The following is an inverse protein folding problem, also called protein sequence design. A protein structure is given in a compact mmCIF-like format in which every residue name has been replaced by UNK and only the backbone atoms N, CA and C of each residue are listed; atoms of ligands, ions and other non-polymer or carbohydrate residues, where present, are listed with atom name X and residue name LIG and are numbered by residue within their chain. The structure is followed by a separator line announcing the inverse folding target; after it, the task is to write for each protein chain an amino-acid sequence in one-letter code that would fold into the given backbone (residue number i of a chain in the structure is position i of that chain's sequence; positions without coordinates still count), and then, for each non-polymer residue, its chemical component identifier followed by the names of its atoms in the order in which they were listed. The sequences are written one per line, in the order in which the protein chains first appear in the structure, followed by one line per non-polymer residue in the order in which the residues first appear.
data_IF_805890718075
#
_entry.id   IF_805890718075
#
_cell.length_a   1.000
_cell.length_b   1.000
_cell.length_c   1.000
_cell.angle_alpha   90.00
_cell.angle_beta   90.00
_cell.angle_gamma   90.00
#
_symmetry.space_group_name_H-M   'P 1'
#
loop_
_entity.id
_entity.type
_entity.pdbx_description
1 polymer ?
#
# COMPACT_ATOMS: atom_id res chain seq x y z
N UNK A 1 7.13 14.86 22.02
CA UNK A 1 5.90 15.41 21.94
C UNK A 1 4.94 14.67 20.26
N UNK A 2 3.78 14.43 20.19
CA UNK A 2 3.09 14.30 19.33
C UNK A 2 1.51 15.13 19.07
N UNK A 3 1.73 15.73 17.94
CA UNK A 3 0.33 16.63 17.82
C UNK A 3 -0.25 16.18 16.44
N UNK A 4 -1.28 16.04 16.56
CA UNK A 4 -2.46 16.28 15.23
C UNK A 4 -3.28 16.95 15.06
N UNK A 5 -3.77 17.48 14.16
CA UNK A 5 -4.82 18.19 13.90
C UNK A 5 -5.40 17.93 12.39
N UNK A 6 -6.67 17.86 12.39
CA UNK A 6 -7.55 17.07 11.46
C UNK A 6 -8.90 18.13 11.49
N UNK A 7 -9.45 17.56 10.06
CA UNK A 7 -10.53 19.27 9.59
C UNK A 7 -11.83 18.24 8.78
N UNK A 8 -12.72 18.87 8.65
CA UNK A 8 -13.84 18.11 7.53
C UNK A 8 -13.43 19.16 6.67
N UNK A 9 -13.27 18.59 4.83
CA UNK A 9 -13.97 19.77 4.14
C UNK A 9 -14.37 18.93 3.39
N UNK A 10 -14.79 19.71 2.20
CA UNK A 10 -16.10 19.43 1.06
C UNK A 10 -17.33 18.64 1.59
N UNK A 11 -17.27 17.89 2.67
CA UNK A 11 -18.31 16.71 3.64
C UNK A 11 -17.91 16.16 4.70
N UNK A 12 -18.54 16.11 5.27
CA UNK A 12 -18.30 15.36 7.10
C UNK A 12 -16.76 14.19 6.96
N UNK A 13 -17.16 13.42 5.68
CA UNK A 13 -16.33 12.51 5.36
C UNK A 13 -14.76 12.20 4.78
N UNK A 14 -14.80 13.91 4.10
CA UNK A 14 -13.29 14.15 3.76
C UNK A 14 -13.01 15.12 5.20
N UNK A 15 -11.57 14.48 4.87
CA UNK A 15 -10.78 15.43 5.83
C UNK A 15 -9.27 15.73 5.20
N UNK A 16 -8.86 17.00 5.85
CA UNK A 16 -7.61 16.96 5.77
C UNK A 16 -6.74 17.21 6.75
N UNK A 17 -5.52 16.26 7.75
CA UNK A 17 -4.34 16.68 8.73
C UNK A 17 -3.35 16.86 8.40
N UNK A 18 -2.93 17.54 9.12
CA UNK A 18 -1.40 17.54 9.91
C UNK A 18 -0.79 17.25 11.24
N UNK A 19 0.25 16.24 10.83
CA UNK A 19 1.20 15.87 12.06
C UNK A 19 1.94 16.19 12.32
N UNK A 20 2.42 16.36 13.58
CA UNK A 20 4.19 16.72 13.66
C UNK A 20 4.73 15.70 14.85
N UNK A 21 5.95 15.35 14.95
CA UNK A 21 6.24 15.00 16.14
C UNK A 21 7.51 15.23 16.41
N UNK A 22 7.91 15.15 17.76
CA UNK A 22 9.56 15.25 18.16
C UNK A 22 9.77 14.77 19.30
N UNK A 23 11.22 13.92 19.02
CA UNK A 23 11.38 13.19 20.27
C UNK A 23 13.12 13.46 20.30
N UNK A 24 12.65 13.73 21.48
CA UNK A 24 14.14 14.00 21.92
C UNK A 24 14.26 13.09 23.43
N UNK A 25 15.55 12.13 22.94
CA UNK A 25 16.09 11.12 23.76
C UNK A 25 17.00 11.52 24.89
N UNK A 26 17.23 11.13 26.26
CA UNK A 26 17.70 11.82 27.48
C UNK A 26 19.35 11.59 26.86
N UNK A 27 19.77 10.96 26.31
CA UNK A 27 21.13 10.15 25.95
C UNK A 27 21.49 10.32 24.23
N UNK A 28 20.80 11.18 23.56
CA UNK A 28 21.00 11.19 22.24
C UNK A 28 20.83 12.51 21.42
N UNK A 29 22.23 12.79 21.38
CA UNK A 29 22.30 14.22 20.43
C UNK A 29 21.49 14.55 19.32
N UNK A 30 21.29 13.40 19.05
CA UNK A 30 20.64 13.48 17.34
C UNK A 30 18.89 13.31 17.58
N UNK A 31 18.11 14.67 17.43
CA UNK A 31 17.03 15.19 17.83
C UNK A 31 16.02 14.33 16.32
N UNK A 32 15.38 13.60 16.52
CA UNK A 32 14.35 13.36 15.59
C UNK A 32 12.95 13.68 15.33
N UNK A 33 12.63 14.24 14.51
CA UNK A 33 11.64 15.22 14.08
C UNK A 33 10.84 14.82 12.77
N UNK A 34 9.61 14.78 12.94
CA UNK A 34 9.01 14.06 11.48
C UNK A 34 7.77 15.22 11.32
N UNK A 35 7.34 15.96 10.02
CA UNK A 35 5.99 16.60 10.07
C UNK A 35 4.92 15.64 8.52
N UNK A 36 4.17 15.77 8.53
CA UNK A 36 3.66 15.05 8.12
C UNK A 36 1.71 15.98 8.18
N UNK A 37 1.26 15.83 6.22
CA UNK A 37 0.26 16.89 5.33
C UNK A 37 -0.40 14.95 5.21
N UNK A 38 -1.63 14.74 5.68
CA UNK A 38 -2.92 13.79 4.59
C UNK A 38 -4.04 14.30 4.14
N UNK A 39 -4.22 13.72 3.35
CA UNK A 39 -6.34 13.88 3.18
C UNK A 39 -6.87 12.86 2.58
N UNK A 40 -8.01 13.11 2.99
CA UNK A 40 -9.29 11.87 2.73
C UNK A 40 -9.82 12.40 2.15
N UNK A 41 -10.58 12.07 1.02
CA UNK A 41 -11.53 12.57 0.16
C UNK A 41 -12.48 11.27 -0.50
N UNK A 42 -13.90 11.70 0.33
CA UNK A 42 -15.07 10.73 -0.20
C UNK A 42 -16.19 11.28 -0.62
N UNK A 43 -16.47 10.80 -2.22
CA UNK A 43 -16.90 11.47 -3.17
C UNK A 43 -17.78 10.83 -4.08
N UNK A 44 -19.31 10.95 -4.35
CA UNK A 44 -20.30 10.17 -5.29
C UNK A 44 -20.51 9.27 -4.09
N UNK A 45 -21.14 9.78 -2.93
CA UNK A 45 -22.25 8.97 -1.91
C UNK A 45 -20.89 7.67 -1.12
N UNK A 46 -19.59 7.98 -1.46
CA UNK A 46 -18.73 7.12 -0.54
C UNK A 46 -17.96 5.89 -2.05
N UNK A 47 -18.50 5.65 -2.62
CA UNK A 47 -17.94 5.17 -4.05
C UNK A 47 -16.28 5.32 -4.64
N UNK A 48 -16.00 7.06 -4.48
CA UNK A 48 -14.61 7.36 -5.02
C UNK A 48 -14.25 7.73 -3.69
N UNK A 49 -12.94 6.78 -3.35
CA UNK A 49 -12.50 7.33 -2.06
C UNK A 49 -10.60 7.72 -2.84
N UNK A 50 -10.31 8.53 -2.55
CA UNK A 50 -8.55 9.23 -2.09
C UNK A 50 -8.21 9.27 -1.19
N UNK A 51 -7.12 8.69 -0.43
CA UNK A 51 -6.22 9.00 0.38
C UNK A 51 -4.97 9.21 -0.06
N UNK A 52 -4.03 10.18 0.58
CA UNK A 52 -2.80 10.84 0.45
C UNK A 52 -2.27 11.50 1.56
N UNK A 53 -1.18 11.09 1.45
CA UNK A 53 -0.31 11.46 2.63
C UNK A 53 1.13 11.88 2.25
N UNK A 54 1.95 12.53 2.60
CA UNK A 54 3.51 13.07 2.59
C UNK A 54 3.82 13.47 3.54
N UNK A 55 4.93 13.27 4.09
CA UNK A 55 5.83 13.17 4.95
C UNK A 55 7.33 13.27 4.69
N UNK A 56 8.02 14.22 5.77
CA UNK A 56 9.27 14.50 6.05
C UNK A 56 9.49 14.41 7.61
N UNK A 57 10.80 13.69 7.08
CA UNK A 57 12.02 13.52 8.69
C UNK A 57 13.25 14.37 8.92
N UNK A 58 13.31 14.86 9.60
CA UNK A 58 14.37 15.67 9.88
C UNK A 58 14.77 15.31 10.89
N UNK A 59 16.00 14.49 10.61
CA UNK A 59 17.15 13.52 11.31
C UNK A 59 18.59 14.77 10.98
N UNK A 60 19.69 13.54 11.17
CA UNK A 60 20.71 13.91 11.08
C UNK A 60 20.34 14.50 9.11
N UNK A 61 20.00 14.17 8.36
CA UNK A 61 19.47 14.05 6.66
C UNK A 61 17.85 14.16 6.55
N UNK A 62 17.45 15.29 6.00
CA UNK A 62 16.40 15.08 5.48
C UNK A 62 15.70 13.91 4.70
N UNK A 63 14.85 13.24 5.09
CA UNK A 63 14.17 12.48 4.63
C UNK A 63 12.67 12.80 3.74
N UNK A 64 11.86 12.29 2.89
CA UNK A 64 10.71 12.70 2.09
C UNK A 64 9.98 11.01 1.81
N UNK A 65 8.78 10.96 2.46
CA UNK A 65 7.95 9.71 1.75
C UNK A 65 6.76 10.55 1.25
N UNK A 66 5.84 9.75 0.32
CA UNK A 66 4.51 10.36 0.11
C UNK A 66 3.91 8.64 -0.21
N UNK A 67 2.68 8.96 -0.43
CA UNK A 67 1.97 7.70 -0.80
C UNK A 67 0.28 8.09 -1.04
N UNK A 68 -0.49 7.27 -1.71
CA UNK A 68 -2.03 7.44 -2.16
C UNK A 68 -2.64 6.32 -2.39
N UNK A 69 -3.57 6.41 -1.82
CA UNK A 69 -4.95 5.22 -2.37
C UNK A 69 -6.21 5.81 -3.36
N UNK A 70 -6.52 5.49 -4.52
CA UNK A 70 -6.90 5.66 -4.42
C UNK A 70 -8.51 4.61 -5.03
N UNK A 71 -9.60 4.13 -4.51
CA UNK A 71 -10.47 3.39 -4.81
C UNK A 71 -11.79 3.85 -5.03
N UNK A 72 -12.30 3.05 -6.18
CA UNK A 72 -13.74 3.42 -6.62
C UNK A 72 -14.72 2.06 -6.24
N UNK A 73 -15.66 1.97 -6.28
CA UNK A 73 -16.48 0.73 -5.32
C UNK A 73 -17.74 1.00 -6.30
N UNK A 74 -18.46 0.24 -7.65
CA UNK A 74 -19.51 0.55 -7.85
C UNK A 74 -20.79 -0.76 -6.85
N UNK A 75 -21.76 0.37 -6.77
CA UNK A 75 -22.25 -0.69 -5.77
C UNK A 75 -22.70 -2.02 -5.87
N UNK A 76 -23.00 -2.81 -7.13
CA UNK A 76 -23.13 -3.97 -6.92
C UNK A 76 -22.36 -5.19 -8.21
N UNK A 77 -21.37 -4.41 -8.99
CA UNK A 77 -20.42 -5.43 -10.25
C UNK A 77 -19.09 -5.55 -9.62
N UNK A 78 -18.83 -4.50 -9.58
CA UNK A 78 -17.24 -4.32 -9.59
C UNK A 78 -16.47 -3.23 -8.49
N UNK A 79 -15.32 -3.66 -7.72
CA UNK A 79 -14.25 -2.17 -7.19
C UNK A 79 -12.68 -2.40 -7.82
N UNK A 80 -12.62 -1.21 -8.09
CA UNK A 80 -11.02 -0.32 -8.53
C UNK A 80 -10.39 -0.10 -7.60
N UNK A 81 -9.39 -0.56 -7.25
CA UNK A 81 -8.21 0.62 -6.68
C UNK A 81 -6.89 0.15 -7.18
N UNK A 82 -6.23 1.73 -6.86
CA UNK A 82 -4.84 1.58 -6.78
C UNK A 82 -4.25 2.58 -5.77
N UNK A 83 -3.09 2.08 -5.54
CA UNK A 83 -2.17 2.65 -4.92
C UNK A 83 -0.30 2.98 -5.35
N UNK A 84 0.33 3.41 -4.49
CA UNK A 84 1.58 3.78 -4.54
C UNK A 84 2.07 4.60 -3.65
N UNK A 85 3.57 4.99 -3.55
CA UNK A 85 4.07 5.12 -2.59
C UNK A 85 5.72 5.97 -2.64
N UNK A 86 6.18 6.00 -2.29
CA UNK A 86 7.97 6.25 -2.24
C UNK A 86 8.57 6.78 -1.01
N UNK A 87 9.66 6.34 -0.53
CA UNK A 87 10.61 7.05 0.32
C UNK A 87 11.49 6.94 -0.17
N UNK A 88 12.60 8.46 0.07
CA UNK A 88 13.79 8.24 -0.57
C UNK A 88 14.99 7.89 0.55
N UNK A 89 16.47 7.92 0.21
CA UNK A 89 17.20 7.12 0.72
C UNK A 89 17.43 7.82 2.60
N UNK A 90 17.22 8.84 2.73
CA UNK A 90 17.19 9.57 4.03
C UNK A 90 15.99 9.74 5.04
N UNK A 91 15.02 9.13 4.18
CA UNK A 91 13.55 9.02 5.03
C UNK A 91 14.22 7.67 5.94
N UNK A 92 14.09 8.28 7.19
CA UNK A 92 14.02 7.19 8.93
C UNK A 92 13.12 7.77 9.67
N UNK A 93 12.23 7.27 10.23
CA UNK A 93 11.39 6.84 11.34
C UNK A 93 11.61 6.10 12.49
N UNK A 94 13.00 5.23 12.55
CA UNK A 94 13.12 3.98 13.06
C UNK A 94 13.41 4.96 14.37
N UNK A 95 13.96 6.16 14.85
CA UNK A 95 13.62 6.48 15.84
C UNK A 95 12.82 6.93 17.00
N UNK A 96 11.17 7.03 15.88
CA UNK A 96 10.19 6.87 16.21
C UNK A 96 9.06 5.69 16.49
N UNK A 97 10.25 4.35 15.74
CA UNK A 97 9.13 3.42 15.69
C UNK A 97 10.02 2.35 14.55
N UNK A 98 8.76 1.60 14.11
CA UNK A 98 9.97 0.37 13.45
C UNK A 98 9.68 1.12 11.82
N UNK A 99 11.10 1.23 11.14
CA UNK A 99 11.27 0.80 9.98
C UNK A 99 11.10 -0.21 8.94
N UNK A 100 10.58 -0.80 8.16
CA UNK A 100 11.23 -1.99 7.21
C UNK A 100 11.95 -1.31 6.08
N UNK A 101 11.90 -0.21 5.61
CA UNK A 101 12.25 -0.36 4.21
C UNK A 101 12.54 1.77 3.81
N UNK A 102 13.09 1.88 3.56
CA UNK A 102 13.53 3.29 2.44
C UNK A 102 13.90 3.22 1.06
N UNK A 103 13.98 4.21 0.34
CA UNK A 103 14.73 4.19 -0.79
C UNK A 103 14.32 3.14 -1.72
N UNK A 104 13.00 3.79 -1.91
CA UNK A 104 11.92 2.78 -2.53
C UNK A 104 10.45 2.82 -2.97
N UNK A 105 10.10 3.02 -4.39
CA UNK A 105 9.18 3.09 -4.74
C UNK A 105 8.20 1.84 -4.79
N UNK A 106 6.94 2.02 -4.72
CA UNK A 106 5.72 0.79 -4.81
C UNK A 106 4.32 1.34 -5.58
N UNK A 107 4.16 0.50 -6.44
CA UNK A 107 2.52 0.91 -6.90
C UNK A 107 1.87 -0.24 -6.96
N UNK A 108 0.90 -0.67 -7.09
CA UNK A 108 -0.14 -1.76 -7.52
C UNK A 108 -1.56 -1.48 -7.78
N UNK A 109 -2.16 -2.18 -8.16
CA UNK A 109 -3.75 -1.74 -8.39
C UNK A 109 -4.27 -3.46 -8.22
N UNK A 110 -5.63 -2.86 -7.89
CA UNK A 110 -6.46 -4.58 -7.81
C UNK A 110 -7.72 -3.80 -8.50
N UNK A 111 -8.47 -5.26 -9.44
CA UNK A 111 -9.46 -4.85 -9.93
C UNK A 111 -10.33 -6.03 -9.51
N UNK A 112 -12.18 -6.40 -9.22
CA UNK A 112 -12.57 -7.05 -8.38
C UNK A 112 -13.87 -6.95 -8.84
N UNK A 113 -14.59 -8.33 -9.60
CA UNK A 113 -16.02 -8.42 -10.14
C UNK A 113 -16.35 -9.40 -9.14
N UNK A 114 -17.98 -8.94 -8.61
CA UNK A 114 -18.56 -9.65 -7.60
C UNK A 114 -19.99 -9.81 -8.11
N UNK A 115 -20.27 -11.14 -7.33
CA UNK A 115 -21.62 -11.14 -7.53
C UNK A 115 -22.21 -11.41 -6.57
N UNK A 116 -23.27 -10.96 -5.57
CA UNK A 116 -23.26 -10.79 -4.13
C UNK A 116 -24.93 -11.50 -4.00
N UNK A 117 -25.29 -11.71 -4.85
CA UNK A 117 -27.07 -12.32 -5.76
C UNK A 117 -26.84 -13.55 -6.01
N UNK A 118 -27.41 -14.12 -5.14
CA UNK A 118 -27.81 -16.12 -5.64
C UNK A 118 -27.91 -16.20 -6.91
N UNK A 119 -27.64 -17.15 -7.64
CA UNK A 119 -27.82 -16.98 -9.26
C UNK A 119 -27.43 -18.93 -8.93
N UNK A 120 -28.32 -19.77 -9.72
CA UNK A 120 -28.12 -21.40 -10.18
C UNK A 120 -27.68 -21.89 -8.70
N UNK A 121 -26.61 -22.38 -8.44
CA UNK A 121 -26.03 -23.24 -8.15
C UNK A 121 -25.14 -22.25 -6.89
N UNK A 122 -25.42 -20.91 -7.15
CA UNK A 122 -23.99 -20.28 -6.31
C UNK A 122 -24.88 -19.03 -5.85
N UNK A 123 -24.39 -19.05 -4.10
CA UNK A 123 -24.76 -18.12 -3.37
C UNK A 123 -24.06 -16.86 -3.74
N UNK A 124 -22.96 -16.99 -3.83
CA UNK A 124 -22.10 -15.39 -4.73
C UNK A 124 -20.78 -15.92 -5.34
N UNK A 125 -20.24 -14.77 -6.10
CA UNK A 125 -18.94 -15.53 -6.69
C UNK A 125 -18.00 -14.28 -7.00
N UNK A 126 -16.69 -14.44 -6.45
CA UNK A 126 -16.15 -13.38 -6.84
C UNK A 126 -14.49 -13.71 -7.30
N UNK A 127 -13.84 -12.66 -8.88
CA UNK A 127 -12.74 -12.90 -9.04
C UNK A 127 -12.11 -11.42 -8.88
N UNK A 128 -10.85 -11.23 -8.12
CA UNK A 128 -10.02 -10.46 -7.91
C UNK A 128 -8.54 -10.98 -8.73
N UNK A 129 -8.06 -9.71 -9.48
CA UNK A 129 -6.59 -9.50 -10.16
C UNK A 129 -5.90 -8.35 -9.30
N UNK A 130 -5.07 -8.75 -8.95
CA UNK A 130 -4.11 -7.99 -8.16
C UNK A 130 -2.41 -7.94 -8.49
N UNK A 131 -2.20 -6.70 -9.24
CA UNK A 131 -0.60 -6.35 -9.37
C UNK A 131 0.18 -5.41 -8.24
N UNK A 132 1.11 -6.12 -7.94
CA UNK A 132 2.01 -5.10 -7.35
C UNK A 132 3.37 -5.00 -8.07
N UNK A 133 3.82 -4.10 -7.79
CA UNK A 133 5.50 -3.14 -8.48
C UNK A 133 6.10 -2.63 -7.32
N UNK A 134 7.61 -3.07 -7.00
CA UNK A 134 8.49 -2.92 -6.48
C UNK A 134 9.98 -2.43 -6.77
N UNK A 135 10.15 -1.17 -6.40
CA UNK A 135 12.15 -0.82 -7.00
C UNK A 135 12.47 -0.02 -6.48
N UNK A 136 14.30 0.19 -6.43
CA UNK A 136 14.51 1.45 -6.62
C UNK A 136 14.88 2.31 -7.17
N UNK A 137 15.26 3.81 -6.83
CA UNK A 137 15.33 5.07 -7.62
C UNK A 137 15.93 4.60 -9.26
N UNK A 138 17.28 3.97 -8.46
CA UNK A 138 17.55 3.87 -9.96
C UNK A 138 16.75 2.53 -11.02
N UNK A 139 15.78 2.22 -10.76
CA UNK A 139 15.29 1.26 -11.98
C UNK A 139 15.18 0.02 -11.58
N UNK A 140 16.05 -0.60 -10.52
CA UNK A 140 15.73 -2.08 -10.53
C UNK A 140 14.79 -2.59 -9.83
N UNK A 141 13.86 -3.46 -10.59
CA UNK A 141 12.26 -4.20 -9.68
C UNK A 141 12.74 -5.18 -8.93
N UNK A 142 12.59 -4.59 -7.54
CA UNK A 142 12.26 -5.94 -6.16
C UNK A 142 11.44 -6.70 -6.08
N UNK A 143 9.91 -6.45 -6.50
CA UNK A 143 9.11 -6.77 -6.33
C UNK A 143 8.14 -6.53 -7.95
N UNK A 144 7.84 -8.22 -8.34
CA UNK A 144 6.72 -7.97 -8.99
C UNK A 144 5.67 -9.43 -9.23
N UNK A 145 4.40 -8.54 -8.61
CA UNK A 145 4.02 -10.23 -8.30
C UNK A 145 2.12 -9.74 -8.96
N UNK A 146 2.11 -10.84 -9.66
CA UNK A 146 0.70 -10.51 -10.23
C UNK A 146 -0.17 -11.90 -9.74
N UNK A 147 -1.08 -11.67 -8.97
CA UNK A 147 -2.42 -12.37 -8.16
C UNK A 147 -3.61 -12.56 -8.74
N UNK A 148 -4.22 -13.93 -9.05
CA UNK A 148 -5.33 -14.05 -9.61
C UNK A 148 -6.06 -14.49 -8.78
N UNK A 149 -7.34 -14.56 -8.19
CA UNK A 149 -8.42 -15.09 -7.52
C UNK A 149 -9.38 -15.28 -7.27
N UNK A 150 -9.86 -16.46 -7.37
CA UNK A 150 -11.85 -16.79 -7.56
C UNK A 150 -12.20 -17.25 -6.13
N UNK A 151 -13.14 -16.86 -6.48
CA UNK A 151 -13.78 -17.61 -4.87
C UNK A 151 -15.32 -17.58 -5.26
N UNK A 152 -16.52 -19.16 -4.77
CA UNK A 152 -16.85 -19.08 -5.06
C UNK A 152 -17.80 -20.08 -4.02
N UNK A 153 -19.15 -19.52 -3.94
CA UNK A 153 -19.73 -20.07 -2.31
C UNK A 153 -20.85 -20.59 -2.92
N UNK A 154 -21.32 -21.84 -2.62
CA UNK A 154 -22.22 -22.26 -3.30
C UNK A 154 -23.49 -22.57 -2.39
N UNK A 155 -24.80 -22.78 -2.83
CA UNK A 155 -26.23 -22.67 -1.96
C UNK A 155 -25.95 -23.67 -0.78
N UNK A 156 -25.17 -25.08 -1.23
CA UNK A 156 -25.07 -25.80 -0.10
C UNK A 156 -24.14 -25.55 1.11
N UNK A 157 -23.48 -24.22 1.11
CA UNK A 157 -22.55 -23.64 1.88
C UNK A 157 -21.04 -24.18 1.78
N UNK A 158 -20.95 -25.15 0.53
CA UNK A 158 -19.41 -25.21 0.00
C UNK A 158 -18.86 -24.13 -0.52
N UNK A 159 -17.81 -24.23 -0.59
CA UNK A 159 -16.70 -23.21 -0.86
C UNK A 159 -15.85 -23.76 -1.62
N UNK A 160 -15.40 -22.83 -2.79
CA UNK A 160 -13.99 -23.65 -3.94
C UNK A 160 -14.09 -22.01 -4.46
N UNK A 161 -12.30 -21.74 -3.96
CA UNK A 161 -11.02 -21.07 -4.38
C UNK A 161 -10.20 -22.01 -5.04
N UNK A 162 -10.39 -21.07 -6.29
CA UNK A 162 -8.33 -20.69 -7.40
C UNK A 162 -7.79 -19.64 -6.74
N UNK A 163 -6.43 -19.75 -7.08
CA UNK A 163 -5.37 -18.88 -6.73
C UNK A 163 -4.46 -18.81 -7.41
N UNK A 164 -3.70 -17.83 -8.73
CA UNK A 164 -2.73 -18.14 -8.98
C UNK A 164 -1.86 -17.14 -9.12
N UNK A 165 -0.45 -17.35 -8.67
CA UNK A 165 0.45 -16.20 -8.14
C UNK A 165 1.54 -16.62 -9.60
N UNK A 166 2.07 -15.18 -9.97
CA UNK A 166 2.90 -15.17 -10.90
C UNK A 166 4.19 -14.29 -10.51
N UNK A 167 5.16 -14.71 -10.04
CA UNK A 167 6.26 -14.17 -9.66
C UNK A 167 7.59 -13.83 -10.74
N UNK A 168 7.38 -13.21 -11.38
CA UNK A 168 8.73 -13.07 -12.43
C UNK A 168 10.24 -12.07 -11.54
N UNK A 169 11.32 -13.10 -11.97
CA UNK A 169 12.10 -12.89 -11.49
C UNK A 169 12.74 -10.99 -11.30
N UNK A 170 13.63 -11.21 -9.83
CA UNK A 170 13.40 -9.68 -9.58
C UNK A 170 14.80 -9.57 -8.38
N UNK A 171 15.26 -8.58 -8.41
CA UNK A 171 16.26 -8.16 -7.59
C UNK A 171 15.69 -8.64 -6.20
N UNK A 172 16.52 -8.92 -5.07
CA UNK A 172 16.66 -9.01 -3.95
C UNK A 172 17.33 -7.84 -3.23
N UNK A 173 16.86 -7.00 -2.27
CA UNK A 173 17.22 -5.89 -1.77
C UNK A 173 17.52 -5.80 -0.32
N UNK A 174 17.71 -6.59 0.29
CA UNK A 174 17.38 -6.60 2.06
C UNK A 174 18.61 -6.46 2.33
N UNK A 175 19.49 -5.96 1.80
CA UNK A 175 21.26 -5.37 2.34
C UNK A 175 21.60 -3.87 1.74
N UNK A 176 20.62 -3.46 0.73
CA UNK A 176 20.58 -2.55 0.10
C UNK A 176 19.84 -1.29 0.27
N UNK A 177 19.21 -1.84 0.94
CA UNK A 177 17.90 -0.14 1.31
C UNK A 177 18.78 0.98 1.64
N UNK A 178 19.60 0.45 2.30
CA UNK A 178 21.00 1.18 3.16
C UNK A 178 22.07 2.04 2.02
N UNK A 179 22.78 1.10 1.06
CA UNK A 179 23.99 1.12 0.01
C UNK A 179 24.07 1.20 -1.19
N UNK A 180 22.39 1.19 -1.82
CA UNK A 180 22.73 1.31 -3.15
C UNK A 180 22.44 -0.09 -4.17
N UNK A 181 23.05 -1.17 -3.05
CA UNK A 181 23.67 -2.08 -4.00
C UNK A 181 22.65 -3.57 -4.03
N UNK A 182 22.13 -3.80 -5.11
CA UNK A 182 21.37 -5.00 -5.64
C UNK A 182 21.78 -6.40 -5.45
N UNK A 183 21.39 -7.15 -5.11
CA UNK A 183 21.75 -8.55 -5.52
C UNK A 183 20.16 -9.35 -5.93
N UNK A 184 20.86 -10.13 -7.39
CA UNK A 184 19.76 -10.81 -8.17
C UNK A 184 19.37 -12.40 -7.57
N UNK A 185 18.01 -12.13 -7.23
CA UNK A 185 17.16 -13.11 -6.33
C UNK A 185 16.82 -13.79 -7.78
N UNK A 186 16.28 -14.94 -8.13
CA UNK A 186 15.71 -15.64 -8.73
C UNK A 186 14.55 -15.83 -7.96
N UNK A 187 13.00 -15.34 -7.81
CA UNK A 187 11.91 -16.08 -7.67
C UNK A 187 11.51 -17.02 -8.70
N UNK A 188 10.74 -17.98 -8.30
CA UNK A 188 10.38 -19.20 -9.23
C UNK A 188 8.95 -18.83 -8.87
N UNK A 189 8.14 -18.73 -9.97
CA UNK A 189 7.09 -18.23 -10.55
C UNK A 189 6.16 -19.78 -9.87
N UNK A 190 5.29 -19.84 -8.95
CA UNK A 190 4.58 -21.04 -8.17
C UNK A 190 3.01 -20.54 -8.57
N UNK A 191 2.56 -21.97 -8.37
CA UNK A 191 0.70 -22.03 -8.77
C UNK A 191 0.42 -22.58 -7.08
N UNK A 192 -0.53 -22.24 -6.65
CA UNK A 192 -1.17 -22.52 -5.80
C UNK A 192 -2.89 -23.10 -6.01
N UNK A 193 -3.33 -24.22 -5.57
CA UNK A 193 -4.74 -24.90 -5.47
C UNK A 193 -5.17 -24.79 -4.52
N UNK A 194 -5.87 -24.14 -3.65
CA UNK A 194 -6.78 -24.04 -2.53
C UNK A 194 -8.20 -24.48 -2.64
#
# INVERSE_FOLDING_TARGET
FVGRVEKPFINELSTYGFMATDLKRQNDNSPASSIAADVLLNLMDNKLSFNGQIANTMNEKNGYAGRFVLSYRHPVLWDLATWGGYRDKNWDVSPMGYQEKNNNWYSGGRVSLRRDQPKGIFLNQKIEARLWLSGLPNGLITRNNLEIKQTNNFMNYWNFGLEFEFNPETYEDDDTYRDDRAKIIKDEAWQSFN
#
